data_IF_086850692867
#
_entry.id   IF_086850692867
#
_cell.length_a   1.000
_cell.length_b   1.000
_cell.length_c   1.000
_cell.angle_alpha   90.00
_cell.angle_beta   90.00
_cell.angle_gamma   90.00
#
_symmetry.space_group_name_H-M   'P 1'
#
loop_
_entity.id
_entity.type
_entity.pdbx_description
1 polymer ?
#
# COMPACT_ATOMS: atom_id res chain seq x y z
N UNK A 1 -4.29 -62.17 6.94
CA UNK A 1 -4.22 -62.65 7.61
C UNK A 1 -4.37 -61.08 8.95
N UNK A 2 -5.76 -61.22 9.61
CA UNK A 2 -6.36 -60.95 10.49
C UNK A 2 -5.72 -60.32 11.78
N UNK A 3 -5.84 -59.49 12.29
CA UNK A 3 -5.47 -58.77 13.83
C UNK A 3 -5.16 -57.55 13.39
N UNK A 4 -5.74 -56.50 14.31
CA UNK A 4 -6.89 -56.68 15.36
C UNK A 4 -6.59 -56.19 16.78
N UNK A 5 -7.33 -55.06 17.00
CA UNK A 5 -7.64 -54.55 17.99
C UNK A 5 -5.96 -53.28 18.65
N UNK A 6 -6.90 -52.24 19.87
CA UNK A 6 -7.83 -51.77 20.75
C UNK A 6 -7.72 -50.47 20.46
N UNK A 7 -9.23 -50.21 21.04
CA UNK A 7 -9.63 -49.00 20.88
C UNK A 7 -9.31 -49.12 23.33
N UNK A 8 -8.75 -47.72 22.57
CA UNK A 8 -8.75 -46.82 24.06
C UNK A 8 -9.39 -45.45 23.99
N UNK A 9 -10.91 -45.37 24.83
CA UNK A 9 -11.95 -44.34 25.33
C UNK A 9 -10.47 -43.65 26.61
N UNK A 10 -10.60 -42.65 26.48
CA UNK A 10 -10.51 -41.51 27.88
C UNK A 10 -11.05 -40.45 27.29
N UNK A 11 -11.83 -40.50 28.18
CA UNK A 11 -13.12 -39.20 28.57
C UNK A 11 -12.67 -38.46 29.92
N UNK A 12 -12.14 -37.06 29.45
CA UNK A 12 -11.68 -36.30 30.64
C UNK A 12 -12.60 -35.02 30.67
N UNK A 13 -13.80 -34.97 30.94
CA UNK A 13 -14.76 -33.72 30.89
C UNK A 13 -14.06 -32.39 31.26
N UNK A 14 -14.80 -31.02 31.38
CA UNK A 14 -14.67 -30.37 32.48
C UNK A 14 -13.74 -28.88 32.29
N UNK A 15 -13.92 -27.90 31.79
CA UNK A 15 -13.14 -26.80 32.42
C UNK A 15 -13.42 -25.44 31.39
N UNK A 16 -14.52 -24.70 32.19
CA UNK A 16 -15.44 -23.35 32.08
C UNK A 16 -15.12 -22.52 30.65
N UNK A 17 -16.33 -22.91 29.89
CA UNK A 17 -16.39 -21.48 29.00
C UNK A 17 -16.66 -20.04 29.77
N UNK A 18 -15.54 -19.71 29.60
CA UNK A 18 -15.73 -17.79 29.79
C UNK A 18 -16.42 -17.21 29.07
N UNK A 19 -17.27 -16.28 29.55
CA UNK A 19 -18.23 -16.08 27.93
C UNK A 19 -17.10 -14.67 27.38
N UNK A 20 -17.35 -15.08 25.86
CA UNK A 20 -16.30 -13.87 25.25
C UNK A 20 -17.04 -12.71 25.52
N UNK A 21 -16.17 -11.61 25.97
CA UNK A 21 -16.92 -10.40 26.40
C UNK A 21 -16.85 -9.67 25.19
N UNK A 22 -17.63 -9.01 24.33
CA UNK A 22 -18.64 -8.37 23.14
C UNK A 22 -16.90 -7.25 23.21
N UNK A 23 -16.33 -7.88 21.94
CA UNK A 23 -15.31 -7.12 21.54
C UNK A 23 -16.04 -5.54 21.31
N UNK A 24 -15.51 -4.77 22.30
CA UNK A 24 -15.68 -3.35 21.89
C UNK A 24 -15.60 -2.43 20.45
N UNK A 25 -15.82 -1.36 20.13
CA UNK A 25 -15.62 -1.08 18.80
C UNK A 25 -14.27 -1.18 18.80
N UNK A 26 -13.48 -1.42 17.81
CA UNK A 26 -12.50 -1.44 17.15
C UNK A 26 -12.07 0.14 17.20
N UNK A 27 -11.72 1.16 17.74
CA UNK A 27 -11.37 2.01 17.18
C UNK A 27 -10.36 2.26 16.02
N UNK A 28 -11.36 3.12 14.98
CA UNK A 28 -10.66 3.14 13.92
C UNK A 28 -9.43 4.15 14.43
N UNK A 29 -8.27 3.81 14.26
CA UNK A 29 -7.03 4.02 14.69
C UNK A 29 -7.28 5.35 13.21
N UNK A 30 -7.37 6.31 13.50
CA UNK A 30 -7.34 7.65 12.65
C UNK A 30 -6.10 7.75 12.35
N UNK A 31 -5.24 7.07 11.44
CA UNK A 31 -3.89 6.93 10.97
C UNK A 31 -4.09 7.48 9.58
N UNK A 32 -4.03 8.52 9.34
CA UNK A 32 -3.73 9.84 7.59
C UNK A 32 -4.72 10.78 7.64
N UNK A 33 -4.93 11.69 8.75
CA UNK A 33 -5.81 12.79 8.30
C UNK A 33 -4.87 14.09 8.09
N UNK A 34 -3.74 14.06 8.65
CA UNK A 34 -2.93 15.29 8.51
C UNK A 34 -1.89 15.04 7.01
N UNK A 35 -1.45 14.00 6.59
CA UNK A 35 -0.85 13.73 5.20
C UNK A 35 -2.15 13.86 3.88
N UNK A 36 -2.92 13.99 4.04
CA UNK A 36 -3.94 14.18 3.14
C UNK A 36 -4.30 15.64 2.59
N UNK A 37 -4.00 16.47 3.71
CA UNK A 37 -4.20 17.79 3.67
C UNK A 37 -4.00 18.80 2.39
N UNK A 38 -2.93 18.28 2.16
CA UNK A 38 -2.12 19.19 1.05
C UNK A 38 -1.72 18.38 -0.06
N UNK A 39 -2.58 17.21 -0.32
CA UNK A 39 -2.10 16.42 -1.93
C UNK A 39 -3.49 16.49 -2.06
N UNK A 40 -3.45 16.60 -3.84
CA UNK A 40 -4.40 16.33 -4.79
C UNK A 40 -5.31 15.43 -4.47
N UNK A 41 -6.17 15.22 -4.62
CA UNK A 41 -7.20 13.72 -5.01
C UNK A 41 -6.77 12.46 -5.65
N UNK A 42 -5.82 12.88 -6.53
CA UNK A 42 -4.95 11.47 -7.55
C UNK A 42 -3.91 11.52 -6.37
N UNK A 43 -3.63 11.64 -6.10
CA UNK A 43 -2.15 11.90 -5.08
C UNK A 43 -2.67 11.19 -3.88
N UNK A 44 -3.86 11.58 -3.26
CA UNK A 44 -4.40 10.96 -2.13
C UNK A 44 -4.77 9.20 -2.92
N UNK A 45 -5.91 9.20 -3.41
CA UNK A 45 -6.06 7.86 -3.69
C UNK A 45 -4.70 6.77 -4.05
N UNK A 46 -3.69 7.70 -4.64
CA UNK A 46 -2.57 6.44 -4.77
C UNK A 46 -1.63 6.27 -3.37
N UNK A 47 -1.63 7.31 -2.79
CA UNK A 47 -1.28 7.20 -1.31
C UNK A 47 -1.84 6.38 -0.31
N UNK A 48 -3.30 6.03 -0.41
CA UNK A 48 -4.28 5.37 0.17
C UNK A 48 -4.12 3.51 -0.38
N UNK A 49 -3.44 3.32 -1.29
CA UNK A 49 -3.39 2.39 -1.92
C UNK A 49 -1.89 1.38 -1.50
N UNK A 50 -0.49 2.75 -1.28
CA UNK A 50 0.99 2.45 -1.33
C UNK A 50 0.74 2.41 0.38
N UNK A 51 0.27 3.11 1.16
CA UNK A 51 0.70 3.14 2.09
C UNK A 51 0.63 2.48 3.40
N UNK A 52 -0.73 1.49 3.52
CA UNK A 52 -0.88 0.31 4.46
C UNK A 52 0.42 -1.13 3.85
N UNK A 53 0.50 -1.17 2.72
CA UNK A 53 1.41 -1.72 1.89
C UNK A 53 3.08 -1.47 2.64
N UNK A 54 3.15 -0.15 2.14
CA UNK A 54 4.51 0.41 2.51
C UNK A 54 5.05 -0.11 4.08
N UNK A 55 3.50 0.42 4.95
CA UNK A 55 3.80 0.14 6.47
C UNK A 55 3.92 -1.06 6.83
N UNK A 56 3.55 -2.39 6.17
CA UNK A 56 3.39 -3.22 6.49
C UNK A 56 5.13 -3.72 6.99
N UNK A 57 5.14 -5.12 7.66
CA UNK A 57 5.96 -5.57 7.69
C UNK A 57 6.63 -6.26 6.52
N UNK A 58 8.03 -6.29 6.50
CA UNK A 58 8.59 -6.72 4.67
C UNK A 58 8.51 -8.48 4.95
N UNK A 59 8.19 -8.91 3.85
CA UNK A 59 8.19 -10.49 3.46
C UNK A 59 7.13 -11.28 2.79
N UNK A 60 6.82 -12.44 2.64
CA UNK A 60 5.67 -12.93 1.44
C UNK A 60 4.75 -11.82 1.75
N UNK A 61 4.00 -12.14 2.61
CA UNK A 61 2.62 -11.22 2.96
C UNK A 61 2.48 -9.55 2.33
N UNK A 62 3.76 -8.88 2.41
CA UNK A 62 3.67 -7.17 2.29
C UNK A 62 3.91 -7.90 0.26
N UNK A 63 4.54 -8.79 0.29
CA UNK A 63 4.92 -8.98 -1.36
C UNK A 63 3.41 -9.45 -1.85
N UNK A 64 3.03 -10.29 -1.13
CA UNK A 64 1.67 -10.86 -1.71
C UNK A 64 0.53 -9.91 -1.75
N UNK A 65 0.52 -9.01 -0.72
CA UNK A 65 -0.56 -7.83 -0.88
C UNK A 65 -0.63 -6.63 -1.31
N UNK A 66 1.10 -6.37 -1.81
CA UNK A 66 1.01 -5.72 -2.75
C UNK A 66 1.06 -5.62 -4.86
N UNK A 67 1.37 -7.62 -4.78
CA UNK A 67 1.39 -7.68 -5.86
C UNK A 67 -0.28 -7.54 -6.46
N UNK A 68 -1.20 -8.11 -5.44
CA UNK A 68 -2.29 -8.09 -5.41
C UNK A 68 -3.43 -7.26 -5.81
N UNK A 69 -2.55 -5.80 -5.45
CA UNK A 69 -3.19 -4.16 -5.26
C UNK A 69 -2.76 -4.04 -6.61
N UNK A 70 -2.05 -4.44 -7.81
CA UNK A 70 -1.24 -4.09 -8.77
C UNK A 70 -2.40 -3.01 -9.75
N UNK A 71 -3.37 -3.72 -9.88
CA UNK A 71 -4.26 -3.35 -10.50
C UNK A 71 -5.16 -1.64 -10.01
N UNK A 72 -5.17 -1.66 -8.60
CA UNK A 72 -5.35 -0.29 -8.07
C UNK A 72 -4.17 0.98 -8.27
N UNK A 73 -3.00 0.31 -7.84
CA UNK A 73 -1.70 1.25 -8.37
C UNK A 73 -1.66 1.69 -9.51
N UNK A 74 -2.20 0.68 -10.74
CA UNK A 74 -2.17 1.25 -12.43
C UNK A 74 -3.22 2.26 -12.60
N UNK A 75 -4.16 2.13 -11.77
CA UNK A 75 -5.22 2.90 -11.83
C UNK A 75 -5.29 4.05 -11.50
N UNK A 76 -4.70 4.21 -10.28
CA UNK A 76 -4.41 5.72 -9.70
C UNK A 76 -3.47 6.22 -10.17
N UNK A 77 -1.96 5.48 -10.76
CA UNK A 77 -1.27 5.92 -11.13
C UNK A 77 -1.64 7.04 -12.50
N UNK A 78 -2.64 6.28 -13.29
CA UNK A 78 -3.10 6.45 -14.59
C UNK A 78 -4.20 7.73 -13.69
N UNK A 79 -5.05 7.80 -12.81
CA UNK A 79 -5.84 9.34 -12.56
C UNK A 79 -4.49 10.23 -12.73
N UNK A 80 -3.21 9.97 -12.00
CA UNK A 80 -2.24 11.27 -11.86
C UNK A 80 -1.86 11.87 -12.47
N UNK A 81 -1.41 10.76 -14.02
CA UNK A 81 -1.17 11.09 -14.82
C UNK A 81 -1.77 12.29 -16.02
N UNK A 82 -3.40 11.57 -15.97
CA UNK A 82 -4.41 12.01 -16.31
C UNK A 82 -4.65 13.33 -15.83
N UNK A 83 -4.38 14.05 -14.56
CA UNK A 83 -4.92 15.15 -13.60
C UNK A 83 -3.94 16.56 -14.23
N UNK A 84 -4.70 17.60 -13.89
CA UNK A 84 -4.36 18.53 -14.57
C UNK A 84 -2.73 19.03 -13.43
N UNK A 85 -1.71 18.99 -13.98
CA UNK A 85 -0.45 19.36 -13.36
C UNK A 85 -0.75 20.67 -12.23
N UNK A 86 0.22 20.64 -11.23
CA UNK A 86 -0.30 22.09 -10.60
C UNK A 86 0.87 23.66 -11.39
N UNK A 87 0.38 24.64 -11.01
CA UNK A 87 0.46 25.58 -11.95
C UNK A 87 2.16 25.99 -11.87
N UNK A 88 3.03 25.89 -13.40
CA UNK A 88 4.05 26.35 -12.92
C UNK A 88 5.54 25.05 -12.64
N UNK A 89 4.72 23.47 -12.79
CA UNK A 89 4.92 22.06 -12.23
C UNK A 89 5.13 21.57 -13.09
N UNK A 90 4.39 21.93 -14.57
CA UNK A 90 4.10 21.40 -15.55
C UNK A 90 5.06 20.13 -15.72
N UNK A 91 6.41 20.64 -16.19
CA UNK A 91 7.30 20.00 -16.79
C UNK A 91 7.97 18.47 -15.76
N UNK A 92 7.92 19.55 -14.28
CA UNK A 92 8.04 18.33 -13.13
C UNK A 92 6.95 17.30 -12.61
N UNK A 93 6.41 17.55 -13.21
CA UNK A 93 5.02 16.79 -12.91
C UNK A 93 5.03 15.60 -13.69
N UNK A 94 4.62 16.08 -15.05
CA UNK A 94 5.34 15.26 -15.78
C UNK A 94 6.29 14.13 -16.05
N UNK A 95 7.59 14.88 -15.63
CA UNK A 95 8.46 13.68 -15.42
C UNK A 95 8.22 13.06 -14.62
N UNK A 96 7.82 13.30 -13.38
CA UNK A 96 7.85 12.25 -11.72
C UNK A 96 6.66 11.48 -12.29
N UNK A 97 5.32 12.03 -13.24
CA UNK A 97 4.53 10.54 -13.30
C UNK A 97 5.33 9.82 -14.13
N UNK A 98 5.95 10.15 -15.01
CA UNK A 98 6.09 8.90 -16.17
C UNK A 98 7.41 8.07 -15.44
N UNK A 99 7.81 8.25 -14.20
CA UNK A 99 8.97 7.61 -13.42
C UNK A 99 7.94 6.95 -12.67
N UNK A 100 6.99 7.20 -11.83
CA UNK A 100 6.10 6.27 -11.28
C UNK A 100 5.90 5.32 -11.84
N UNK A 101 5.05 5.48 -13.29
CA UNK A 101 4.61 4.62 -14.41
C UNK A 101 5.66 3.48 -14.82
N UNK A 102 7.02 3.94 -14.70
CA UNK A 102 7.95 3.05 -14.77
C UNK A 102 8.47 2.04 -13.77
N UNK A 103 8.75 2.71 -12.66
CA UNK A 103 8.87 2.20 -11.33
C UNK A 103 7.59 0.97 -10.95
N UNK A 104 6.50 1.64 -11.45
CA UNK A 104 5.22 0.19 -11.35
C UNK A 104 5.45 -0.76 -12.59
N UNK A 105 5.91 -0.23 -13.49
CA UNK A 105 6.04 -1.48 -14.55
C UNK A 105 7.13 -2.49 -13.82
N UNK A 106 8.15 -1.97 -13.71
CA UNK A 106 9.20 -2.78 -12.72
C UNK A 106 8.56 -3.65 -11.42
N UNK A 107 8.02 -3.48 -11.07
CA UNK A 107 7.55 -3.72 -9.87
C UNK A 107 6.44 -4.55 -10.37
N UNK A 108 5.21 -4.52 -10.97
CA UNK A 108 4.39 -5.29 -12.19
C UNK A 108 5.07 -6.93 -12.66
N UNK A 109 6.03 -6.72 -13.46
CA UNK A 109 7.10 -7.59 -14.00
C UNK A 109 7.50 -8.40 -12.93
N UNK A 110 8.37 -7.89 -11.57
CA UNK A 110 8.48 -8.26 -10.41
C UNK A 110 7.86 -9.21 -9.88
N UNK A 111 5.91 -8.74 -9.85
CA UNK A 111 5.07 -9.35 -9.04
C UNK A 111 4.76 -10.65 -10.03
N UNK A 112 5.00 -10.71 -11.22
CA UNK A 112 4.51 -11.46 -12.16
C UNK A 112 5.34 -12.50 -12.48
N UNK A 113 6.81 -12.27 -11.80
CA UNK A 113 8.10 -13.36 -11.88
C UNK A 113 8.06 -13.81 -10.28
N UNK A 114 6.96 -13.56 -9.80
CA UNK A 114 7.10 -14.07 -8.47
C UNK A 114 8.63 -13.70 -7.29
N UNK A 115 9.17 -12.55 -7.85
CA UNK A 115 10.64 -12.70 -7.73
C UNK A 115 10.76 -11.52 -6.32
N UNK A 116 10.75 -12.18 -5.44
CA UNK A 116 11.03 -12.45 -3.97
C UNK A 116 12.49 -11.47 -3.45
N UNK A 117 13.39 -11.95 -4.66
CA UNK A 117 14.95 -10.78 -4.30
C UNK A 117 14.92 -9.14 -4.91
N UNK A 118 13.78 -9.33 -5.91
CA UNK A 118 13.63 -8.01 -6.12
C UNK A 118 12.75 -6.98 -6.14
N UNK A 119 11.65 -7.68 -5.60
CA UNK A 119 10.51 -7.36 -4.80
C UNK A 119 10.63 -5.98 -3.67
N UNK A 120 11.37 -5.84 -3.04
CA UNK A 120 11.87 -4.79 -2.19
C UNK A 120 12.14 -3.50 -2.47
N UNK A 121 13.02 -3.61 -3.84
CA UNK A 121 14.07 -2.57 -4.33
C UNK A 121 13.05 -2.12 -5.15
N UNK A 122 12.33 -2.90 -6.02
CA UNK A 122 11.15 -2.32 -6.78
C UNK A 122 9.94 -1.47 -6.39
N UNK A 123 9.96 -2.32 -5.21
CA UNK A 123 8.54 -1.28 -4.64
C UNK A 123 8.78 -0.22 -3.62
N UNK A 124 10.28 0.18 -3.38
CA UNK A 124 11.30 0.98 -3.00
C UNK A 124 11.07 1.87 -4.09
N UNK A 125 11.54 1.54 -5.22
CA UNK A 125 11.74 2.78 -6.51
C UNK A 125 10.00 2.96 -6.87
N UNK A 126 8.97 2.62 -6.07
CA UNK A 126 7.53 2.88 -6.33
C UNK A 126 6.94 4.55 -5.24
N UNK A 127 8.11 3.72 -4.36
CA UNK A 127 7.59 4.59 -3.22
C UNK A 127 8.45 5.94 -3.18
N UNK A 128 9.70 5.80 -3.47
CA UNK A 128 10.60 7.17 -4.09
C UNK A 128 10.21 8.52 -5.00
N UNK A 129 9.19 7.35 -6.00
CA UNK A 129 8.92 7.91 -7.54
C UNK A 129 7.73 8.75 -6.67
N UNK A 130 6.59 8.42 -6.06
CA UNK A 130 5.76 8.35 -5.79
C UNK A 130 5.87 10.36 -4.46
N UNK A 131 6.97 10.37 -4.00
CA UNK A 131 7.39 11.10 -3.08
C UNK A 131 7.35 12.27 -3.83
N UNK A 132 8.39 11.78 -4.67
CA UNK A 132 8.90 12.77 -5.98
C UNK A 132 7.71 13.48 -6.25
N UNK A 133 6.78 12.90 -6.76
CA UNK A 133 5.62 13.76 -7.44
C UNK A 133 5.17 14.66 -6.32
N UNK A 134 4.63 14.10 -5.00
CA UNK A 134 4.41 14.76 -3.98
C UNK A 134 5.58 16.36 -4.06
N UNK A 135 6.06 16.44 -3.74
CA UNK A 135 7.44 17.50 -3.95
C UNK A 135 6.89 18.38 -5.12
N UNK A 136 6.73 17.90 -6.26
CA UNK A 136 5.87 18.46 -7.33
C UNK A 136 4.83 19.43 -7.02
N UNK A 137 3.90 19.22 -6.28
CA UNK A 137 2.71 19.43 -5.79
C UNK A 137 2.84 20.58 -4.97
N UNK A 138 4.29 20.50 -4.27
CA UNK A 138 4.12 21.68 -3.20
C UNK A 138 4.47 22.61 -3.48
N UNK A 139 5.47 23.03 -4.79
CA UNK A 139 5.88 24.18 -5.29
C UNK A 139 5.01 25.84 -5.15
N UNK A 140 3.59 25.22 -4.90
CA UNK A 140 2.98 26.56 -5.55
C UNK A 140 2.15 27.12 -4.34
N UNK A 141 2.71 27.40 -2.92
CA UNK A 141 2.44 27.61 -1.56
C UNK A 141 3.74 28.53 -1.23
N UNK A 142 4.83 28.32 -1.51
CA UNK A 142 5.99 29.85 -1.92
C UNK A 142 5.93 31.13 -2.13
N UNK A 143 5.21 31.22 -3.30
CA UNK A 143 5.21 32.98 -3.80
C UNK A 143 4.06 33.19 -3.84
N UNK A 144 3.38 33.36 -2.45
CA UNK A 144 2.11 34.06 -2.85
C UNK A 144 2.00 35.17 -1.23
N UNK A 145 3.52 34.62 -0.70
CA UNK A 145 3.63 36.20 0.90
C UNK A 145 4.87 36.85 0.61
N UNK A 146 4.88 37.28 -1.33
CA UNK A 146 5.92 38.06 -1.17
C UNK A 146 4.97 39.79 -1.74
N UNK A 147 4.37 40.24 -0.71
CA UNK A 147 3.72 41.27 -1.33
C UNK A 147 3.60 42.07 -0.09
#
# INVERSE_FOLDING_TARGET
>A
MIKGIAISLLLVACGGSKPAEPAGPVAETKAGGDEHEHMSPELAKFHDVLAPRWHAAKGPERMKSTCDAMPDFTSSATAIAMATPPKGAEDAWTDRAGKLAAALQDLDATCKANDATKFETAFEAVHVSFHGLMEAGEHEHHDEHTM
#
